data_IF_520773430689
#
_entry.id   IF_520773430689
#
_cell.length_a   1.000
_cell.length_b   1.000
_cell.length_c   1.000
_cell.angle_alpha   90.00
_cell.angle_beta   90.00
_cell.angle_gamma   90.00
#
_symmetry.space_group_name_H-M   'P 1'
#
loop_
_entity.id
_entity.type
_entity.pdbx_description
1 polymer ?
#
# COMPACT_ATOMS: atom_id res chain seq x y z
N UNK A 1 18.29 9.23 -6.49
CA UNK A 1 16.98 8.45 -5.24
C UNK A 1 15.57 9.88 -5.44
N UNK A 2 14.85 9.24 -5.83
CA UNK A 2 13.47 10.62 -6.54
C UNK A 2 13.09 10.88 -4.81
N UNK A 3 13.17 12.25 -4.43
CA UNK A 3 12.64 12.34 -3.28
C UNK A 3 11.33 12.49 -2.97
N UNK A 4 10.66 11.90 -2.22
CA UNK A 4 9.18 12.04 -1.84
C UNK A 4 9.17 13.12 -0.88
N UNK A 5 8.00 13.89 -1.54
CA UNK A 5 7.55 14.82 -0.48
C UNK A 5 5.60 14.84 -0.69
N UNK A 6 5.51 15.04 0.60
CA UNK A 6 4.42 14.84 0.89
C UNK A 6 3.45 13.31 1.20
N UNK A 7 4.30 12.57 1.28
CA UNK A 7 4.03 11.25 1.06
C UNK A 7 5.30 10.67 2.45
N UNK A 8 5.16 10.05 3.08
CA UNK A 8 6.36 9.38 4.40
C UNK A 8 7.46 7.97 3.27
N UNK A 9 6.14 7.34 2.17
CA UNK A 9 6.83 6.36 1.38
C UNK A 9 6.35 5.14 1.80
N UNK A 10 5.95 5.30 3.19
CA UNK A 10 5.91 4.31 4.23
C UNK A 10 4.47 3.60 4.13
N UNK A 11 4.25 2.13 4.20
CA UNK A 11 2.87 1.87 5.20
C UNK A 11 2.69 0.73 6.26
N UNK A 12 2.30 1.08 7.08
CA UNK A 12 2.77 0.21 8.35
C UNK A 12 1.92 -1.11 8.15
N UNK A 13 2.42 -2.63 7.99
CA UNK A 13 1.70 -3.53 7.76
C UNK A 13 1.17 -4.29 9.52
N UNK A 14 0.03 -4.70 9.31
CA UNK A 14 -0.04 -5.46 10.86
C UNK A 14 -1.12 -6.47 10.26
N UNK A 15 -0.06 -7.73 10.58
CA UNK A 15 -1.07 -9.26 10.77
C UNK A 15 -1.35 -9.50 12.27
N UNK A 16 -2.48 -9.14 12.47
CA UNK A 16 -3.42 -9.70 13.71
C UNK A 16 -2.94 -11.06 14.47
N UNK A 17 -3.00 -12.11 13.45
CA UNK A 17 -3.36 -13.55 13.57
C UNK A 17 -2.01 -14.23 14.05
N UNK A 18 -1.06 -13.44 13.35
CA UNK A 18 0.45 -13.64 14.00
C UNK A 18 1.44 -12.74 15.12
N UNK A 19 0.38 -11.37 15.16
CA UNK A 19 0.76 -10.43 16.27
C UNK A 19 2.38 -9.65 15.66
N UNK A 20 2.07 -9.58 14.13
CA UNK A 20 3.27 -9.00 13.59
C UNK A 20 3.17 -7.60 12.90
N UNK A 21 4.15 -6.88 13.22
CA UNK A 21 4.04 -5.38 12.44
C UNK A 21 5.03 -5.89 11.49
N UNK A 22 5.05 -4.67 10.67
CA UNK A 22 5.97 -4.61 9.60
C UNK A 22 5.76 -3.45 9.05
N UNK A 23 6.70 -2.56 7.92
CA UNK A 23 7.06 -1.72 6.99
C UNK A 23 7.36 -2.09 5.63
N UNK A 24 6.04 -1.64 4.89
CA UNK A 24 6.23 -1.69 3.19
C UNK A 24 6.84 -0.31 2.87
N UNK A 25 8.18 -0.08 2.32
CA UNK A 25 8.05 0.67 0.79
C UNK A 25 7.01 0.52 0.41
N UNK A 26 6.69 1.76 0.14
CA UNK A 26 6.08 2.23 -1.49
C UNK A 26 6.35 2.90 -2.69
N UNK A 27 6.28 2.09 -4.10
CA UNK A 27 6.98 2.51 -4.72
C UNK A 27 6.62 3.85 -5.45
N UNK A 28 7.77 4.68 -5.90
CA UNK A 28 7.55 6.40 -6.12
C UNK A 28 6.28 5.94 -7.20
N UNK A 29 6.19 5.22 -8.30
CA UNK A 29 5.06 5.31 -9.23
C UNK A 29 4.04 4.72 -8.49
N UNK A 30 3.38 4.14 -7.66
CA UNK A 30 2.34 3.93 -7.57
C UNK A 30 1.26 5.03 -6.46
N UNK A 31 2.55 5.61 -6.06
CA UNK A 31 2.35 7.13 -5.54
C UNK A 31 1.88 8.21 -6.17
N UNK A 32 2.50 7.60 -7.84
CA UNK A 32 2.23 8.51 -8.79
C UNK A 32 0.72 8.63 -9.44
N UNK A 33 0.73 7.34 -9.99
CA UNK A 33 -0.28 6.86 -10.33
C UNK A 33 -1.69 6.84 -9.31
N UNK A 34 -2.07 6.68 -8.45
CA UNK A 34 -2.48 6.48 -7.17
C UNK A 34 -3.04 7.51 -6.44
N UNK A 35 -1.85 8.36 -6.60
CA UNK A 35 -2.35 9.86 -5.49
C UNK A 35 -2.20 9.29 -3.74
N UNK A 36 -3.04 8.70 -3.08
CA UNK A 36 -3.34 8.13 -2.07
C UNK A 36 -4.29 8.25 -1.76
N UNK A 37 -5.02 8.23 -0.20
CA UNK A 37 -5.81 7.91 0.45
C UNK A 37 -6.69 6.56 -0.38
N UNK A 38 -8.23 7.14 -1.06
CA UNK A 38 -8.77 5.91 -1.42
C UNK A 38 -8.38 5.31 -2.79
N UNK A 39 -7.56 6.34 -4.07
CA UNK A 39 -6.90 5.39 -4.82
C UNK A 39 -6.12 4.96 -4.50
N UNK A 40 -5.12 4.86 -3.81
CA UNK A 40 -4.09 4.15 -3.37
C UNK A 40 -4.94 2.83 -2.58
N UNK A 41 -5.66 2.98 -1.25
CA UNK A 41 -6.76 1.83 -0.91
C UNK A 41 -7.09 0.81 -1.66
N UNK A 42 -7.56 1.39 -2.81
CA UNK A 42 -8.59 0.56 -3.92
C UNK A 42 -7.36 -0.37 -4.65
N UNK A 43 -6.08 0.48 -5.32
CA UNK A 43 -4.71 -0.26 -6.06
C UNK A 43 -4.62 -1.77 -4.95
N UNK A 44 -4.17 -1.25 -3.17
CA UNK A 44 -4.24 -1.86 -2.76
C UNK A 44 -5.07 -3.50 -2.33
N UNK A 45 -6.28 -3.05 -2.39
CA UNK A 45 -7.03 -4.06 -1.87
C UNK A 45 -7.12 -5.01 -3.16
N UNK A 46 -6.99 -4.38 -4.63
CA UNK A 46 -6.85 -4.92 -5.81
C UNK A 46 -5.88 -5.87 -5.83
N UNK A 47 -4.86 -5.20 -5.71
CA UNK A 47 -3.43 -5.88 -5.61
C UNK A 47 -3.42 -7.06 -4.75
N UNK A 48 -3.62 -6.88 -3.89
CA UNK A 48 -3.56 -8.02 -2.56
C UNK A 48 -4.99 -9.45 -2.95
N UNK A 49 -6.06 -9.09 -2.92
CA UNK A 49 -7.24 -9.53 -3.06
C UNK A 49 -7.87 -10.03 -4.02
N UNK A 50 -7.40 -8.97 -5.54
CA UNK A 50 -7.79 -9.05 -6.80
C UNK A 50 -8.29 -10.79 -7.41
N UNK A 51 -7.09 -11.20 -6.86
CA UNK A 51 -7.11 -13.02 -7.63
C UNK A 51 -7.80 -13.72 -7.16
N UNK A 52 -8.63 -13.37 -5.74
CA UNK A 52 -9.61 -13.97 -5.18
C UNK A 52 -10.79 -12.90 -4.80
N UNK A 53 -11.58 -12.35 -5.58
CA UNK A 53 -12.15 -11.20 -5.04
C UNK A 53 -14.09 -11.65 -4.95
N UNK A 54 -14.34 -12.86 -5.06
CA UNK A 54 -15.30 -13.60 -5.17
C UNK A 54 -15.30 -14.45 -4.04
N UNK A 55 -14.40 -14.99 -3.49
CA UNK A 55 -14.51 -15.90 -2.48
C UNK A 55 -15.04 -15.29 -1.02
#
# INVERSE_FOLDING_TARGET
>A
MRSLYGYTGRLLEVDLSREKVGVVELEPDVLEKYVGGRGLAAYLLWRELGSRWRE
#
